data_IF_779391839441
#
_entry.id   IF_779391839441
#
_cell.length_a   1.000
_cell.length_b   1.000
_cell.length_c   1.000
_cell.angle_alpha   90.00
_cell.angle_beta   90.00
_cell.angle_gamma   90.00
#
_symmetry.space_group_name_H-M   'P 1'
#
loop_
_entity.id
_entity.type
_entity.pdbx_description
1 polymer ?
#
# COMPACT_ATOMS: atom_id res chain seq x y z
N UNK A 1 2.64 -13.43 15.62
CA UNK A 1 1.22 -12.54 15.18
C UNK A 1 0.97 -13.36 14.51
N UNK A 2 -0.26 -14.26 15.34
CA UNK A 2 -1.32 -15.10 15.04
C UNK A 2 -2.63 -13.84 13.93
N UNK A 3 -2.89 -14.54 12.88
CA UNK A 3 -3.67 -13.49 12.32
C UNK A 3 -5.24 -14.43 12.48
N UNK A 4 -6.32 -13.85 12.57
CA UNK A 4 -7.51 -14.05 12.97
C UNK A 4 -8.18 -14.61 11.23
N UNK A 5 -8.49 -16.09 10.63
CA UNK A 5 -9.37 -16.22 9.38
C UNK A 5 -10.66 -15.01 9.77
N UNK A 6 -11.19 -14.70 8.58
CA UNK A 6 -12.51 -13.98 8.52
C UNK A 6 -12.79 -14.10 6.94
N UNK A 7 -14.08 -14.13 6.86
CA UNK A 7 -14.37 -13.99 5.32
C UNK A 7 -14.56 -12.77 5.24
N UNK A 8 -14.75 -11.77 3.73
CA UNK A 8 -14.15 -10.48 3.40
C UNK A 8 -16.28 -10.25 3.14
N UNK A 9 -15.97 -8.91 3.69
CA UNK A 9 -17.61 -8.76 4.07
C UNK A 9 -17.70 -7.64 2.57
N UNK A 10 -18.75 -6.96 2.13
CA UNK A 10 -19.20 -6.07 0.91
C UNK A 10 -18.59 -5.24 0.76
N UNK A 11 -17.94 -4.26 1.65
CA UNK A 11 -16.98 -3.13 2.26
C UNK A 11 -15.46 -3.69 1.45
N UNK A 12 -14.67 -4.76 2.15
CA UNK A 12 -13.76 -5.13 1.76
C UNK A 12 -13.58 -6.19 0.08
N UNK A 13 -14.59 -6.42 0.07
CA UNK A 13 -14.23 -7.00 -1.47
C UNK A 13 -14.58 -5.45 -2.57
N UNK A 14 -14.70 -4.72 -2.23
CA UNK A 14 -14.63 -3.33 -2.85
C UNK A 14 -13.27 -2.55 -2.66
N UNK A 15 -13.17 -1.66 -3.40
CA UNK A 15 -11.79 -0.82 -3.79
C UNK A 15 -12.03 0.57 -3.86
N UNK A 16 -11.02 1.72 -2.74
CA UNK A 16 -11.55 2.85 -3.41
C UNK A 16 -11.55 3.22 -4.77
N UNK A 17 -12.09 4.26 -4.85
CA UNK A 17 -12.51 4.11 -6.68
C UNK A 17 -11.00 5.65 -7.05
N UNK A 18 -10.39 5.37 -8.02
CA UNK A 18 -9.20 6.51 -8.68
C UNK A 18 -9.74 6.55 -10.23
N UNK A 19 -10.04 7.82 -10.26
CA UNK A 19 -9.56 8.39 -12.31
C UNK A 19 -9.07 9.24 -11.94
N UNK A 20 -9.36 10.02 -13.55
CA UNK A 20 -8.34 11.14 -14.03
C UNK A 20 -8.27 12.43 -13.95
N UNK A 21 -9.67 12.52 -12.10
CA UNK A 21 -9.36 13.84 -11.74
C UNK A 21 -8.44 13.48 -10.61
N UNK A 22 -8.16 12.20 -10.27
CA UNK A 22 -7.40 12.05 -8.75
C UNK A 22 -5.81 11.83 -9.19
N UNK A 23 -5.27 11.41 -10.55
CA UNK A 23 -3.78 11.47 -10.88
C UNK A 23 -3.97 12.20 -12.09
N UNK A 24 -2.75 13.24 -12.48
CA UNK A 24 -2.20 13.82 -13.70
C UNK A 24 -1.59 12.76 -14.57
N UNK A 25 -0.91 12.50 -15.57
CA UNK A 25 -0.67 11.56 -16.50
C UNK A 25 0.80 11.99 -16.60
N UNK A 26 1.11 13.29 -16.06
CA UNK A 26 2.55 13.82 -15.68
C UNK A 26 3.29 13.07 -14.66
N UNK A 27 2.36 12.93 -13.69
CA UNK A 27 2.98 12.41 -12.63
C UNK A 27 3.49 11.11 -11.84
N UNK A 28 3.54 10.18 -13.66
CA UNK A 28 4.00 9.30 -13.33
C UNK A 28 5.76 9.45 -14.25
N UNK A 29 6.20 10.55 -14.41
CA UNK A 29 7.64 10.85 -15.25
C UNK A 29 8.05 11.83 -14.19
N UNK A 30 8.90 10.96 -13.40
CA UNK A 30 9.56 11.54 -12.16
C UNK A 30 10.78 12.32 -12.71
N UNK A 31 10.81 12.77 -13.76
CA UNK A 31 12.28 13.23 -14.13
C UNK A 31 12.05 14.84 -14.72
N UNK A 32 10.43 15.28 -14.27
CA UNK A 32 9.86 16.50 -15.30
C UNK A 32 9.85 17.08 -13.96
N UNK A 33 9.81 16.89 -12.47
CA UNK A 33 9.05 17.56 -11.83
C UNK A 33 10.02 18.83 -10.81
N UNK A 34 11.04 18.94 -11.60
CA UNK A 34 11.60 20.16 -11.37
C UNK A 34 12.12 20.86 -12.33
N UNK A 35 12.56 22.07 -12.09
CA UNK A 35 13.49 23.12 -13.34
C UNK A 35 14.49 22.10 -14.31
N UNK A 36 15.28 21.23 -13.39
CA UNK A 36 16.40 20.85 -13.82
C UNK A 36 16.09 19.16 -14.22
N UNK A 37 16.82 18.92 -15.16
CA UNK A 37 17.22 17.05 -15.22
C UNK A 37 17.31 16.90 -14.26
N UNK A 38 17.60 15.27 -13.11
CA UNK A 38 17.88 14.45 -12.58
C UNK A 38 19.37 13.72 -13.18
N UNK A 39 20.42 13.51 -11.99
CA UNK A 39 21.01 12.84 -12.55
C UNK A 39 20.87 11.50 -12.24
N UNK A 40 21.25 10.81 -13.22
CA UNK A 40 20.85 9.18 -13.51
C UNK A 40 20.80 8.22 -14.45
N UNK A 41 21.27 7.04 -14.51
CA UNK A 41 20.94 6.52 -15.90
C UNK A 41 19.42 6.35 -15.65
N UNK A 42 18.54 7.48 -17.05
CA UNK A 42 17.07 7.57 -17.09
C UNK A 42 16.57 6.00 -17.82
N UNK A 43 15.33 5.64 -17.14
CA UNK A 43 14.52 4.25 -17.55
C UNK A 43 13.43 4.53 -17.77
N UNK A 44 12.95 3.30 -18.12
CA UNK A 44 11.23 3.30 -18.50
C UNK A 44 10.98 2.10 -17.71
N UNK A 45 9.51 2.25 -16.64
CA UNK A 45 9.17 0.79 -16.01
C UNK A 45 8.05 1.00 -16.80
N UNK A 46 7.37 -0.39 -16.83
CA UNK A 46 6.23 -0.48 -17.81
C UNK A 46 6.18 -2.31 -17.49
N UNK A 47 4.70 -2.31 -17.61
CA UNK A 47 4.10 -3.62 -17.08
C UNK A 47 2.83 -3.62 -16.95
N UNK A 48 1.90 -4.45 -16.35
CA UNK A 48 0.71 -5.12 -16.69
C UNK A 48 0.92 -5.39 -15.01
N UNK A 49 -0.62 -5.18 -14.56
CA UNK A 49 -1.64 -5.40 -12.98
C UNK A 49 -2.57 -6.08 -13.79
N UNK A 50 -2.21 -7.38 -13.51
CA UNK A 50 -3.50 -8.66 -13.33
C UNK A 50 -3.82 -9.55 -12.89
N UNK A 51 -5.20 -9.87 -12.57
CA UNK A 51 -5.85 -10.64 -11.16
C UNK A 51 -5.07 -12.12 -11.44
N UNK A 52 -5.55 -12.69 -10.42
CA UNK A 52 -5.01 -14.68 -10.40
C UNK A 52 -5.40 -15.48 -11.66
N UNK A 53 -6.38 -15.07 -12.21
CA UNK A 53 -7.01 -15.39 -13.52
C UNK A 53 -6.21 -14.59 -14.80
N UNK A 54 -5.26 -13.99 -14.95
CA UNK A 54 -4.63 -13.32 -16.18
C UNK A 54 -5.44 -12.11 -16.35
N UNK A 55 -6.88 -11.89 -15.81
CA UNK A 55 -7.26 -10.25 -16.65
C UNK A 55 -7.11 -9.49 -15.84
N UNK A 56 -7.43 -8.23 -16.88
CA UNK A 56 -6.54 -6.99 -16.62
C UNK A 56 -7.19 -6.07 -15.52
N UNK A 57 -6.72 -6.00 -14.89
CA UNK A 57 -6.75 -4.89 -13.01
C UNK A 57 -7.04 -3.54 -13.84
N UNK A 58 -7.94 -3.16 -14.42
CA UNK A 58 -8.24 -1.53 -14.87
C UNK A 58 -8.40 -0.37 -14.32
N UNK A 59 -7.63 0.65 -14.56
CA UNK A 59 -8.07 2.06 -13.83
C UNK A 59 -7.61 2.24 -12.64
N UNK A 60 -6.78 1.00 -11.64
CA UNK A 60 -6.01 1.11 -10.18
C UNK A 60 -5.20 1.61 -10.03
N UNK A 61 -4.72 2.11 -8.93
CA UNK A 61 -3.66 3.22 -8.37
C UNK A 61 -2.15 2.52 -8.20
N UNK A 62 -1.66 2.83 -8.77
CA UNK A 62 0.23 2.36 -9.08
C UNK A 62 0.75 3.59 -8.37
N UNK A 63 1.11 3.66 -7.33
CA UNK A 63 2.22 4.97 -6.64
C UNK A 63 3.73 3.82 -6.87
N UNK A 64 4.61 4.64 -7.13
CA UNK A 64 6.27 4.17 -6.75
C UNK A 64 7.04 4.92 -5.72
N UNK A 65 7.96 4.57 -5.58
CA UNK A 65 8.88 5.55 -4.76
C UNK A 65 10.23 4.74 -4.78
N UNK A 66 11.26 5.17 -4.61
CA UNK A 66 12.73 5.01 -4.45
C UNK A 66 13.67 6.38 -4.61
N UNK A 67 14.79 6.15 -4.19
CA UNK A 67 16.11 7.09 -3.55
C UNK A 67 16.51 7.06 -5.39
N UNK A 68 17.36 8.47 -5.08
CA UNK A 68 18.43 9.16 -6.30
C UNK A 68 19.09 8.12 -7.08
N UNK A 69 19.87 8.14 -7.68
CA UNK A 69 21.14 7.63 -8.55
C UNK A 69 22.01 7.21 -7.62
N UNK A 70 22.73 8.24 -6.72
CA UNK A 70 23.47 7.93 -5.42
C UNK A 70 22.87 7.21 -4.15
N UNK A 71 21.42 6.59 -4.29
CA UNK A 71 21.14 5.82 -3.48
C UNK A 71 20.58 6.94 -2.01
N UNK A 72 19.99 8.42 -2.02
CA UNK A 72 19.62 9.11 -1.28
C UNK A 72 18.31 9.20 -1.52
N UNK A 73 17.25 9.11 -0.56
CA UNK A 73 15.94 9.30 -0.34
C UNK A 73 15.96 10.62 -0.26
N UNK A 74 14.88 11.20 -0.72
CA UNK A 74 14.35 12.69 -0.08
C UNK A 74 13.30 12.99 0.80
N UNK A 75 14.21 12.14 2.42
CA UNK A 75 13.74 12.50 3.40
C UNK A 75 14.78 12.67 4.42
N UNK A 76 13.66 13.54 5.46
CA UNK A 76 14.48 14.05 6.66
C UNK A 76 15.03 12.59 7.79
N UNK A 77 14.43 11.85 7.58
CA UNK A 77 15.04 10.74 8.44
C UNK A 77 16.17 9.48 7.78
N UNK A 78 15.96 9.92 6.78
CA UNK A 78 17.34 9.65 5.62
C UNK A 78 18.95 10.23 6.18
N UNK A 79 19.82 9.17 6.77
CA UNK A 79 20.88 9.67 7.25
C UNK A 79 21.94 9.19 6.31
N UNK A 80 21.84 8.34 5.11
CA UNK A 80 23.10 8.42 4.35
C UNK A 80 24.05 9.72 3.81
N UNK A 81 24.93 9.44 3.67
CA UNK A 81 26.09 10.83 3.52
C UNK A 81 26.07 11.01 1.72
N UNK A 82 25.13 10.07 1.13
CA UNK A 82 24.95 10.67 -0.37
C UNK A 82 24.64 11.61 -0.38
N UNK A 83 24.62 12.33 -1.79
CA UNK A 83 24.25 13.52 -1.72
C UNK A 83 23.08 13.61 -2.40
N UNK A 84 21.90 14.93 -1.67
CA UNK A 84 20.66 14.90 -2.55
C UNK A 84 21.03 15.13 -4.28
N UNK A 85 19.61 15.02 -4.65
CA UNK A 85 19.49 15.53 -5.82
C UNK A 85 18.86 16.80 -6.20
N UNK A 86 18.74 18.12 -6.54
CA UNK A 86 17.78 18.99 -6.29
C UNK A 86 16.32 18.77 -7.39
N UNK A 87 17.14 17.57 -8.47
CA UNK A 87 16.17 18.08 -9.40
C UNK A 87 15.36 16.33 -9.29
N UNK A 88 15.60 15.63 -8.08
CA UNK A 88 14.80 14.24 -8.11
C UNK A 88 13.80 14.43 -6.43
N UNK A 89 12.66 13.90 -6.89
CA UNK A 89 12.22 13.63 -5.23
C UNK A 89 11.69 12.12 -5.18
N UNK A 90 11.98 11.81 -6.47
CA UNK A 90 11.64 10.35 -6.18
C UNK A 90 10.26 9.12 -6.13
N UNK A 91 9.04 10.33 -6.05
CA UNK A 91 7.73 9.59 -6.40
C UNK A 91 6.99 10.06 -7.48
N UNK A 92 6.21 8.89 -7.68
CA UNK A 92 5.53 8.76 -9.13
C UNK A 92 4.33 8.31 -8.79
N UNK A 93 3.09 7.83 -9.39
CA UNK A 93 2.31 7.69 -9.77
C UNK A 93 1.35 7.37 -11.27
N UNK A 94 0.36 6.38 -11.39
CA UNK A 94 -0.29 6.45 -12.55
C UNK A 94 -1.50 5.91 -12.09
N UNK A 95 -2.36 5.78 -12.94
CA UNK A 95 -3.65 4.74 -13.25
C UNK A 95 -3.75 3.49 -13.72
N UNK A 96 -3.52 2.61 -13.88
CA UNK A 96 -3.32 1.37 -15.05
C UNK A 96 -4.63 1.74 -16.45
N UNK A 97 -4.08 1.13 -17.24
CA UNK A 97 -5.08 1.66 -18.66
C UNK A 97 -6.03 0.39 -18.26
N UNK A 98 -6.91 0.52 -19.82
CA UNK A 98 -8.29 -0.69 -20.12
C UNK A 98 -7.51 -2.26 -20.14
N UNK A 99 -6.01 -2.01 -20.19
CA UNK A 99 -5.95 -3.30 -20.60
C UNK A 99 -4.80 -3.77 -18.77
N UNK A 100 -4.71 -3.02 -18.45
CA UNK A 100 -4.07 -2.88 -17.28
C UNK A 100 -2.74 -2.55 -16.69
N UNK A 101 -2.44 -1.81 -18.01
CA UNK A 101 -0.62 -1.41 -18.84
C UNK A 101 -0.53 -0.16 -17.66
N UNK A 102 1.09 -0.39 -17.25
CA UNK A 102 1.19 0.94 -16.41
C UNK A 102 2.72 1.38 -16.95
N UNK A 103 2.85 2.50 -16.47
CA UNK A 103 4.49 2.97 -17.24
C UNK A 103 4.97 4.39 -16.61
N UNK A 104 6.05 4.16 -15.96
CA UNK A 104 6.70 5.20 -15.68
C UNK A 104 8.21 5.42 -16.00
N UNK A 105 8.41 6.61 -16.00
CA UNK A 105 10.09 7.43 -16.94
C UNK A 105 10.64 7.88 -15.34
N UNK A 106 11.61 7.29 -15.08
CA UNK A 106 12.53 7.76 -13.61
C UNK A 106 13.62 7.77 -14.27
N UNK A 107 14.82 7.64 -12.88
CA UNK A 107 15.99 7.23 -13.19
C UNK A 107 16.12 5.82 -12.63
N UNK A 108 17.78 5.26 -12.48
CA UNK A 108 18.10 3.90 -11.99
C UNK A 108 18.46 4.48 -10.59
N UNK A 109 17.77 3.68 -9.10
CA UNK A 109 18.36 3.97 -7.99
C UNK A 109 19.63 3.55 -7.06
N UNK A 110 20.32 4.44 -6.69
CA UNK A 110 21.46 3.57 -6.23
C UNK A 110 21.32 2.63 -4.79
N UNK A 111 21.88 1.48 -5.04
CA UNK A 111 22.08 0.47 -3.72
C UNK A 111 22.50 1.33 -2.55
N UNK A 112 22.01 1.25 -1.30
CA UNK A 112 22.25 2.27 0.15
C UNK A 112 22.49 0.98 1.23
N UNK A 113 23.45 1.54 1.82
CA UNK A 113 23.48 1.04 3.25
C UNK A 113 22.58 0.92 4.07
N UNK A 114 22.16 -0.07 5.10
CA UNK A 114 21.11 0.39 6.07
C UNK A 114 21.92 -0.13 7.59
N UNK A 115 21.51 -0.15 8.72
CA UNK A 115 21.72 -0.57 10.10
C UNK A 115 20.96 -1.70 10.49
N UNK A 116 20.85 -2.79 9.36
CA UNK A 116 20.27 -3.81 10.01
C UNK A 116 21.30 -4.99 10.06
N UNK A 117 22.17 -5.43 9.13
CA UNK A 117 23.30 -6.45 9.85
C UNK A 117 24.81 -5.55 9.79
N UNK A 118 25.57 -6.47 9.74
CA UNK A 118 27.26 -5.61 9.52
C UNK A 118 27.56 -6.06 7.69
N UNK A 119 28.07 -4.76 7.62
CA UNK A 119 28.03 -4.40 6.37
C UNK A 119 26.74 -5.25 4.99
N UNK A 120 25.50 -4.44 5.81
CA UNK A 120 24.62 -4.52 5.32
C UNK A 120 23.98 -3.19 3.96
N UNK A 121 23.93 -3.44 2.62
CA UNK A 121 23.64 -3.08 1.90
C UNK A 121 21.76 -3.27 1.27
N UNK A 122 21.12 -2.07 0.99
CA UNK A 122 19.75 -2.84 -0.09
C UNK A 122 20.82 -2.27 -1.21
N UNK A 123 19.80 -3.34 -2.70
CA UNK A 123 20.64 -3.69 -3.89
C UNK A 123 19.59 -2.38 -4.14
N UNK A 124 19.81 -1.78 -5.52
CA UNK A 124 18.99 -0.79 -6.18
C UNK A 124 17.36 -1.56 -6.34
N UNK A 125 16.59 -0.73 -6.26
CA UNK A 125 15.25 -1.35 -6.25
C UNK A 125 14.60 -0.17 -5.85
N UNK A 126 13.24 -0.45 -6.63
CA UNK A 126 12.18 0.43 -6.71
C UNK A 126 10.95 -0.27 -5.83
N UNK A 127 10.33 1.09 -4.65
CA UNK A 127 8.44 0.36 -3.79
C UNK A 127 7.69 0.55 -4.79
N UNK A 128 6.69 -0.30 -5.13
CA UNK A 128 5.25 -0.36 -5.83
C UNK A 128 4.26 -0.29 -4.46
N UNK A 129 3.65 0.56 -4.95
CA UNK A 129 2.03 0.73 -3.83
C UNK A 129 0.93 0.40 -5.27
N UNK A 130 0.21 -0.55 -4.76
CA UNK A 130 -0.92 -0.93 -5.75
C UNK A 130 -2.26 -1.52 -5.20
N UNK A 131 -2.62 -0.97 -5.78
CA UNK A 131 -4.34 -0.82 -5.43
C UNK A 131 -4.97 -2.04 -6.85
N UNK A 132 -5.26 -3.36 -5.41
CA UNK A 132 -6.42 -4.06 -6.61
C UNK A 132 -8.12 -3.58 -6.85
N UNK A 133 -8.85 -4.64 -7.18
CA UNK A 133 -10.55 -3.91 -7.23
C UNK A 133 -10.83 -4.38 -5.81
N UNK A 134 -10.37 -4.90 -5.05
CA UNK A 134 -10.68 -4.73 -3.33
C UNK A 134 -9.53 -4.50 -2.19
N UNK A 135 -9.92 -3.95 -1.33
CA UNK A 135 -9.58 -3.83 -0.36
C UNK A 135 -8.28 -4.93 0.61
N UNK A 136 -9.07 -5.63 0.57
CA UNK A 136 -8.09 -7.03 0.77
C UNK A 136 -7.09 -7.18 -0.05
N UNK A 137 -7.03 -6.88 -1.31
CA UNK A 137 -5.70 -6.69 -2.47
C UNK A 137 -4.95 -5.57 -2.12
N UNK A 138 -4.95 -4.32 -1.47
CA UNK A 138 -3.83 -3.48 -1.14
C UNK A 138 -2.61 -4.34 -0.90
N UNK A 139 -1.53 -3.77 -1.34
CA UNK A 139 -0.48 -4.63 -1.62
C UNK A 139 1.24 -3.38 -1.78
N UNK A 140 2.14 -3.38 -0.90
CA UNK A 140 3.13 -2.75 -1.06
C UNK A 140 4.16 -4.19 -1.56
N UNK A 141 5.08 -3.67 -2.89
CA UNK A 141 6.11 -4.99 -2.85
C UNK A 141 7.33 -4.13 -3.53
N UNK A 142 8.37 -4.90 -3.76
CA UNK A 142 9.61 -3.77 -4.01
C UNK A 142 9.93 -4.88 -6.08
N UNK A 143 10.20 -3.75 -6.35
CA UNK A 143 10.98 -4.09 -7.74
C UNK A 143 12.45 -3.82 -7.79
N UNK A 144 13.29 -4.98 -8.20
CA UNK A 144 14.68 -5.02 -8.06
C UNK A 144 15.21 -5.68 -9.79
N UNK A 145 16.59 -4.71 -10.05
CA UNK A 145 16.78 -4.42 -10.86
C UNK A 145 17.70 -6.64 -11.38
N UNK A 146 18.48 -6.70 -12.80
CA UNK A 146 18.88 -8.07 -13.10
C UNK A 146 20.20 -7.95 -12.82
N UNK A 147 20.97 -8.86 -12.57
CA UNK A 147 22.02 -8.79 -12.37
C UNK A 147 22.55 -8.25 -11.13
N UNK A 148 21.71 -7.69 -10.00
CA UNK A 148 22.24 -7.03 -8.90
C UNK A 148 23.37 -8.00 -8.04
N UNK A 149 24.39 -7.88 -7.70
CA UNK A 149 24.94 -8.63 -6.86
C UNK A 149 24.42 -8.71 -5.48
N UNK A 150 23.80 -7.64 -4.89
CA UNK A 150 23.36 -7.50 -3.62
C UNK A 150 21.90 -8.35 -3.33
N UNK A 151 21.66 -8.77 -4.60
CA UNK A 151 20.50 -9.73 -4.36
C UNK A 151 20.29 -11.00 -3.26
N UNK A 152 22.00 -11.28 -3.39
CA UNK A 152 21.90 -12.94 -2.67
C UNK A 152 22.67 -12.44 -0.94
N UNK A 153 22.59 -11.46 -0.70
CA UNK A 153 23.05 -10.85 0.57
C UNK A 153 21.82 -9.49 1.24
N UNK A 154 20.79 -9.34 0.60
CA UNK A 154 19.84 -8.51 0.85
C UNK A 154 18.56 -9.69 1.75
N UNK A 155 18.52 -9.02 3.17
CA UNK A 155 17.69 -10.51 3.71
C UNK A 155 16.20 -9.83 3.80
N UNK A 156 15.89 -8.67 3.17
CA UNK A 156 14.61 -8.22 2.35
C UNK A 156 14.23 -8.92 1.21
N UNK A 157 14.92 -9.12 0.04
CA UNK A 157 14.99 -9.92 -0.97
C UNK A 157 14.94 -11.34 -0.36
N UNK A 158 15.48 -11.98 0.32
CA UNK A 158 15.84 -12.73 0.61
C UNK A 158 14.36 -14.14 1.45
N UNK A 159 13.48 -13.12 2.07
CA UNK A 159 12.71 -13.34 2.96
C UNK A 159 11.79 -13.81 2.37
N UNK A 160 11.30 -13.26 0.80
CA UNK A 160 10.78 -14.69 0.28
C UNK A 160 11.13 -15.71 -0.12
N UNK A 161 10.70 -16.77 0.20
CA UNK A 161 11.61 -18.06 0.39
C UNK A 161 11.48 -18.92 -0.89
N UNK A 162 10.28 -18.81 -1.82
CA UNK A 162 10.12 -19.23 -3.18
C UNK A 162 11.32 -18.66 -3.75
N UNK A 163 11.98 -19.09 -4.43
CA UNK A 163 12.93 -18.80 -5.67
C UNK A 163 12.21 -18.43 -6.93
N UNK A 164 11.09 -18.70 -6.69
CA UNK A 164 9.83 -18.53 -8.03
C UNK A 164 9.39 -17.61 -7.94
N UNK A 165 8.96 -17.38 -6.74
CA UNK A 165 8.32 -15.90 -6.39
C UNK A 165 9.28 -14.89 -6.22
N UNK A 166 10.56 -14.90 -5.83
CA UNK A 166 11.80 -13.90 -6.04
C UNK A 166 12.06 -13.53 -7.16
N UNK A 167 12.03 -14.51 -7.79
CA UNK A 167 12.44 -14.03 -9.72
C UNK A 167 11.40 -13.00 -9.92
N UNK A 168 10.08 -13.30 -9.78
CA UNK A 168 9.03 -12.21 -9.94
C UNK A 168 9.43 -11.00 -9.57
N UNK A 169 9.92 -10.44 -8.32
CA UNK A 169 10.60 -9.35 -7.97
C UNK A 169 11.36 -8.74 -8.86
N UNK A 170 12.08 -9.24 -9.59
CA UNK A 170 13.43 -8.75 -10.62
C UNK A 170 13.06 -8.66 -12.08
N UNK A 171 13.15 -7.05 -12.33
CA UNK A 171 12.69 -6.90 -13.45
C UNK A 171 13.74 -7.20 -14.47
N UNK A 172 12.98 -7.20 -16.02
CA UNK A 172 13.94 -8.15 -16.79
C UNK A 172 14.20 -6.83 -17.95
N UNK A 173 15.22 -6.92 -18.46
CA UNK A 173 15.56 -5.84 -19.39
C UNK A 173 14.69 -6.09 -21.00
N UNK A 174 14.18 -4.91 -21.41
CA UNK A 174 13.54 -4.98 -22.79
C UNK A 174 14.44 -3.79 -23.60
N UNK A 175 14.43 -4.13 -25.12
CA UNK A 175 15.18 -3.46 -25.64
C UNK A 175 14.48 -2.26 -26.36
N UNK A 176 13.05 -2.91 -26.80
CA UNK A 176 12.03 -2.27 -27.68
C UNK A 176 11.20 -1.46 -27.02
N UNK A 177 11.55 -1.16 -25.79
CA UNK A 177 10.46 0.08 -25.08
C UNK A 177 11.05 1.42 -24.94
N UNK A 178 12.72 1.44 -25.29
CA UNK A 178 13.93 2.18 -25.00
C UNK A 178 13.51 3.15 -26.10
N UNK A 179 14.16 4.43 -26.44
CA UNK A 179 13.84 5.23 -27.64
C UNK A 179 15.83 5.37 -28.11
N UNK A 180 16.22 5.61 -29.09
CA UNK A 180 17.10 6.32 -29.75
C UNK A 180 17.69 7.36 -29.12
N UNK A 181 18.92 7.26 -28.88
CA UNK A 181 19.36 8.17 -27.51
C UNK A 181 18.46 8.90 -26.21
N UNK A 182 17.75 7.85 -26.23
CA UNK A 182 16.85 7.92 -24.64
C UNK A 182 16.39 6.55 -23.91
N UNK A 183 17.16 6.69 -22.90
CA UNK A 183 16.12 5.24 -21.81
C UNK A 183 17.12 4.04 -21.87
N UNK A 184 17.22 3.16 -20.51
CA UNK A 184 17.24 1.65 -20.51
C UNK A 184 16.17 1.87 -20.05
N UNK A 185 15.54 0.19 -20.47
CA UNK A 185 14.27 -0.13 -20.24
C UNK A 185 14.00 -1.30 -19.37
N UNK A 186 12.90 -1.26 -17.91
CA UNK A 186 12.82 -2.15 -17.29
C UNK A 186 11.44 -2.47 -17.20
N UNK A 187 11.12 -4.03 -18.08
CA UNK A 187 9.58 -4.45 -17.90
C UNK A 187 9.95 -5.24 -16.47
N UNK A 188 8.24 -5.19 -15.92
CA UNK A 188 8.27 -6.15 -15.09
C UNK A 188 6.75 -6.28 -14.86
N UNK A 189 5.95 -7.44 -14.28
CA UNK A 189 4.90 -7.79 -14.46
C UNK A 189 4.43 -8.04 -12.92
N UNK A 190 3.44 -7.45 -12.22
CA UNK A 190 2.82 -7.63 -10.81
C UNK A 190 2.05 -9.27 -10.76
N UNK A 191 1.75 -9.52 -11.74
CA UNK A 191 1.83 -11.25 -11.92
C UNK A 191 2.10 -11.93 -12.84
N UNK A 192 3.35 -13.01 -13.09
CA UNK A 192 3.43 -13.96 -14.33
C UNK A 192 4.72 -14.79 -14.04
N UNK A 193 4.61 -15.89 -14.72
CA UNK A 193 4.74 -15.63 -16.50
C UNK A 193 4.20 -16.22 -17.59
N UNK A 194 3.90 -15.67 -18.51
CA UNK A 194 3.22 -15.92 -19.41
C UNK A 194 4.46 -17.40 -20.03
N UNK A 195 3.68 -18.78 -20.04
CA UNK A 195 4.40 -19.69 -20.75
C UNK A 195 4.09 -19.26 -22.40
N UNK A 196 4.92 -18.83 -23.29
CA UNK A 196 4.81 -19.64 -24.48
C UNK A 196 4.56 -21.22 -24.78
N UNK A 197 3.21 -21.58 -25.00
CA UNK A 197 2.55 -22.70 -24.99
C UNK A 197 2.61 -23.02 -26.88
N UNK A 198 3.50 -23.87 -27.16
CA UNK A 198 2.91 -24.18 -28.72
C UNK A 198 1.45 -24.85 -28.90
N UNK A 199 0.93 -24.91 -29.58
CA UNK A 199 -0.46 -25.46 -29.91
C UNK A 199 -1.09 -26.62 -29.02
N UNK A 200 -2.38 -26.76 -28.81
CA UNK A 200 -3.13 -27.92 -28.14
C UNK A 200 -2.81 -28.75 -26.87
N UNK A 201 -3.27 -27.94 -26.01
CA UNK A 201 -3.62 -28.84 -25.07
C UNK A 201 -5.03 -28.01 -23.82
N UNK A 202 -6.10 -29.09 -23.12
CA UNK A 202 -7.05 -28.88 -22.37
C UNK A 202 -6.56 -27.33 -21.61
N UNK A 203 -7.77 -26.87 -21.47
CA UNK A 203 -7.28 -25.29 -20.55
C UNK A 203 -8.14 -25.80 -19.44
N UNK A 204 -7.27 -26.38 -18.29
CA UNK A 204 -7.26 -26.44 -17.13
C UNK A 204 -7.10 -25.02 -16.70
N UNK A 205 -7.42 -24.01 -15.72
CA UNK A 205 -7.60 -22.98 -15.51
C UNK A 205 -6.59 -22.36 -14.46
N UNK A 206 -5.32 -22.13 -15.31
CA UNK A 206 -4.09 -22.32 -14.95
C UNK A 206 -4.11 -20.37 -13.91
N UNK A 207 -4.24 -20.49 -12.88
CA UNK A 207 -4.11 -19.70 -11.76
C UNK A 207 -2.72 -19.23 -11.69
N UNK A 208 -2.47 -17.66 -12.28
CA UNK A 208 -1.36 -16.96 -12.06
C UNK A 208 -0.38 -16.73 -10.67
N UNK A 209 0.88 -16.76 -10.84
CA UNK A 209 1.44 -16.71 -9.13
C UNK A 209 0.88 -15.24 -9.07
N UNK A 210 0.67 -15.11 -7.52
CA UNK A 210 0.76 -13.81 -7.17
C UNK A 210 2.36 -13.16 -6.97
N UNK A 211 2.67 -12.05 -6.77
CA UNK A 211 4.29 -11.33 -6.77
C UNK A 211 3.73 -11.33 -5.57
N UNK A 212 5.06 -11.53 -4.70
CA UNK A 212 5.08 -11.19 -2.91
C UNK A 212 5.16 -9.95 -2.49
N UNK A 213 3.99 -10.03 -1.60
CA UNK A 213 4.56 -8.13 -0.79
C UNK A 213 5.61 -8.18 0.02
N UNK A 214 5.89 -6.99 -0.02
CA UNK A 214 7.48 -6.93 0.71
C UNK A 214 6.94 -5.18 1.49
N UNK A 215 6.06 -5.00 2.30
CA UNK A 215 6.23 -3.78 3.20
C UNK A 215 7.48 -3.73 3.91
N UNK A 216 8.19 -4.72 3.81
CA UNK A 216 9.71 -3.47 4.21
C UNK A 216 10.63 -3.01 3.63
N UNK A 217 10.31 -1.76 3.95
CA UNK A 217 10.69 -0.42 3.62
C UNK A 217 10.76 0.96 3.86
N UNK A 218 11.53 1.62 3.89
CA UNK A 218 11.60 2.71 4.40
C UNK A 218 10.64 3.98 3.66
N UNK A 219 10.29 5.00 4.46
CA UNK A 219 9.70 5.96 4.47
C UNK A 219 8.25 5.67 3.49
N UNK A 220 7.37 4.82 3.29
CA UNK A 220 5.73 5.00 2.90
C UNK A 220 5.25 6.54 3.82
N UNK A 221 5.30 6.44 4.78
CA UNK A 221 4.86 7.64 5.31
C UNK A 221 5.07 8.56 4.72
N UNK A 222 6.11 8.96 3.62
CA UNK A 222 6.09 10.36 3.10
C UNK A 222 6.32 10.68 2.15
N UNK A 223 6.25 9.54 1.55
CA UNK A 223 6.26 9.09 0.07
C UNK A 223 4.87 9.21 -0.55
N UNK A 224 4.21 8.31 -0.11
CA UNK A 224 2.44 7.92 -0.06
C UNK A 224 1.37 9.03 0.23
N UNK A 225 1.65 9.81 1.18
CA UNK A 225 0.72 10.64 1.72
C UNK A 225 0.59 11.78 0.69
N UNK A 226 -0.46 12.39 0.69
CA UNK A 226 -0.88 13.72 -0.46
C UNK A 226 -2.01 14.75 0.54
N UNK A 227 -2.17 16.25 -0.11
CA UNK A 227 -2.41 16.78 1.01
C UNK A 227 -3.94 16.70 1.45
N UNK A 228 -4.38 16.83 2.39
CA UNK A 228 -5.46 15.91 3.26
C UNK A 228 -5.48 15.01 3.32
N UNK A 229 -4.89 13.96 3.07
CA UNK A 229 -5.06 12.42 2.96
C UNK A 229 -5.89 11.95 4.09
N UNK A 230 -5.96 12.24 5.11
CA UNK A 230 -6.61 11.71 6.46
C UNK A 230 -8.26 12.53 6.75
N UNK A 231 -8.28 13.36 5.66
CA UNK A 231 -10.11 14.14 5.97
C UNK A 231 -10.85 13.67 4.35
N UNK A 232 -10.94 12.09 5.10
CA UNK A 232 -12.12 11.87 4.60
C UNK A 232 -13.75 12.29 3.89
N UNK A 233 -13.86 13.21 4.73
CA UNK A 233 -14.90 14.10 4.93
C UNK A 233 -13.88 15.80 5.33
N UNK A 234 -14.49 16.80 5.02
CA UNK A 234 -14.14 18.32 5.54
C UNK A 234 -14.37 18.21 7.15
N UNK A 235 -13.24 18.78 7.76
CA UNK A 235 -13.16 19.05 9.39
C UNK A 235 -14.62 20.65 9.23
N UNK A 236 -15.43 19.86 10.24
CA UNK A 236 -16.68 21.01 11.03
C UNK A 236 -17.77 20.29 10.13
N UNK A 237 -17.47 19.69 9.30
CA UNK A 237 -19.25 19.22 8.86
C UNK A 237 -20.29 18.63 9.93
N UNK A 238 -21.44 18.98 9.87
CA UNK A 238 -22.22 18.63 11.06
C UNK A 238 -22.42 16.58 11.12
N UNK A 239 -21.93 16.35 10.04
CA UNK A 239 -21.87 14.61 10.09
C UNK A 239 -19.85 14.18 10.56
N UNK A 240 -19.41 14.97 10.78
CA UNK A 240 -17.80 14.28 10.94
C UNK A 240 -17.44 14.41 12.44
N UNK A 241 -17.00 13.04 12.55
CA UNK A 241 -16.21 12.88 13.14
C UNK A 241 -14.33 12.56 13.48
N UNK A 242 -14.08 12.69 14.56
CA UNK A 242 -12.82 12.30 14.49
C UNK A 242 -12.30 10.60 15.12
N UNK A 243 -11.54 9.76 14.06
CA UNK A 243 -11.11 8.71 14.46
C UNK A 243 -9.52 8.94 14.95
N UNK A 244 -9.52 8.39 15.73
CA UNK A 244 -7.40 8.83 16.28
C UNK A 244 -6.88 7.32 17.16
N UNK A 245 -5.99 7.60 17.27
CA UNK A 245 -5.13 6.49 18.36
C UNK A 245 -3.06 6.28 18.40
N UNK A 246 -2.89 5.42 18.78
CA UNK A 246 -1.61 5.47 19.10
C UNK A 246 -1.00 3.80 18.48
N UNK A 247 -0.19 4.03 17.39
CA UNK A 247 0.52 2.90 17.01
C UNK A 247 1.99 2.41 18.22
N UNK A 248 1.74 1.55 18.69
CA UNK A 248 2.50 0.79 19.16
C UNK A 248 3.35 -0.39 19.30
N UNK A 249 4.64 -0.86 19.56
CA UNK A 249 5.85 -2.11 19.29
C UNK A 249 5.12 -3.60 20.26
N UNK A 250 5.27 -4.12 19.90
CA UNK A 250 5.05 -5.25 21.28
C UNK A 250 5.58 -4.60 21.88
N UNK A 251 6.75 -3.93 22.65
CA UNK A 251 7.07 -3.48 24.35
C UNK A 251 6.62 -2.01 24.49
N UNK A 252 5.29 -1.69 23.59
CA UNK A 252 4.53 -0.30 24.08
C UNK A 252 5.35 0.80 23.96
N UNK A 253 6.33 0.46 22.92
CA UNK A 253 6.78 1.52 22.28
C UNK A 253 6.39 2.44 20.90
N UNK A 254 6.55 3.90 21.11
CA UNK A 254 5.40 4.69 19.67
C UNK A 254 6.14 3.84 18.70
N UNK A 255 5.54 3.81 17.53
CA UNK A 255 5.96 3.50 16.26
C UNK A 255 5.79 4.58 15.51
N UNK A 256 6.51 5.27 15.04
CA UNK A 256 6.89 7.09 14.43
C UNK A 256 6.92 7.22 12.86
N UNK A 257 6.44 5.80 12.26
CA UNK A 257 6.62 5.90 10.46
C UNK A 257 5.86 4.91 10.01
N UNK A 258 4.74 4.46 10.98
CA UNK A 258 3.13 3.49 10.47
C UNK A 258 2.89 4.61 9.38
N UNK A 259 2.01 4.04 8.24
CA UNK A 259 1.18 4.49 7.59
C UNK A 259 -0.38 3.70 7.99
N UNK A 260 -1.27 3.94 8.41
CA UNK A 260 -2.63 3.83 8.45
C UNK A 260 -3.89 4.35 6.74
N UNK A 261 -4.35 3.07 6.40
CA UNK A 261 -5.39 3.83 5.17
C UNK A 261 -6.82 3.07 5.70
N UNK A 262 -7.54 3.91 5.84
CA UNK A 262 -9.05 3.66 6.04
C UNK A 262 -9.92 3.39 5.03
N UNK A 263 -10.38 2.46 4.75
CA UNK A 263 -12.16 2.08 4.12
C UNK A 263 -13.25 2.01 4.64
N UNK A 264 -14.56 2.60 4.45
CA UNK A 264 -15.76 2.67 5.30
C UNK A 264 -16.61 3.12 4.11
N UNK A 265 -17.86 2.85 4.57
CA UNK A 265 -19.22 3.19 3.93
C UNK A 265 -19.46 4.72 4.79
N UNK A 266 -20.46 5.51 3.88
CA UNK A 266 -21.04 7.04 4.63
C UNK A 266 -21.88 6.53 5.32
N UNK A 267 -22.42 7.54 5.83
CA UNK A 267 -23.38 7.62 6.93
C UNK A 267 -24.54 6.47 6.96
N UNK A 268 -24.64 6.71 6.01
CA UNK A 268 -26.50 6.15 5.37
C UNK A 268 -25.73 4.41 4.53
N UNK A 269 -24.36 4.29 4.99
CA UNK A 269 -24.47 2.74 4.89
C UNK A 269 -23.79 2.14 2.89
N UNK A 270 -23.71 3.51 2.42
CA UNK A 270 -23.53 3.39 1.39
C UNK A 270 -22.08 3.55 0.88
N UNK A 271 -21.63 2.78 0.00
CA UNK A 271 -19.54 2.65 -0.12
C UNK A 271 -19.36 3.80 -0.96
N UNK A 272 -18.75 4.87 -1.08
CA UNK A 272 -18.33 5.50 -2.11
C UNK A 272 -17.70 4.71 -3.49
N UNK A 273 -18.78 4.98 -4.73
CA UNK A 273 -17.96 4.71 -5.93
C UNK A 273 -17.93 5.39 -7.15
N UNK A 274 -17.34 6.92 -6.78
CA UNK A 274 -16.77 8.35 -7.38
C UNK A 274 -15.60 8.28 -6.80
N UNK A 275 -15.06 9.01 -8.15
CA UNK A 275 -13.37 9.19 -8.12
C UNK A 275 -13.68 10.58 -7.05
N UNK A 276 -12.20 10.34 -6.60
CA UNK A 276 -11.59 12.08 -5.88
C UNK A 276 -11.03 11.49 -4.63
N UNK A 277 -10.85 10.12 -4.32
CA UNK A 277 -9.91 9.70 -3.33
C UNK A 277 -8.76 9.98 -2.90
N UNK A 278 -8.17 11.00 -4.16
CA UNK A 278 -6.94 11.87 -3.94
C UNK A 278 -6.95 13.24 -3.49
N UNK A 279 -8.07 13.77 -4.42
CA UNK A 279 -8.06 15.34 -4.42
C UNK A 279 -9.43 15.27 -3.66
N UNK A 280 -9.07 16.29 -2.24
CA UNK A 280 -9.97 16.60 -1.61
C UNK A 280 -10.90 17.65 -2.12
N UNK A 281 -12.29 17.67 -2.48
CA UNK A 281 -12.70 18.95 -3.74
C UNK A 281 -13.20 19.73 -2.51
N UNK A 282 -13.59 19.18 -0.87
CA UNK A 282 -14.32 19.72 0.43
C UNK A 282 -15.29 19.91 0.98
N UNK A 283 -16.19 18.95 0.08
CA UNK A 283 -17.25 18.73 0.34
C UNK A 283 -17.92 16.96 0.01
N UNK A 284 -17.22 16.33 -0.70
CA UNK A 284 -17.47 14.93 -0.66
C UNK A 284 -17.30 13.80 0.22
N UNK A 285 -18.17 13.22 0.69
CA UNK A 285 -17.00 11.88 1.41
C UNK A 285 -16.25 10.85 0.40
N UNK A 286 -15.56 10.72 0.56
CA UNK A 286 -15.05 9.48 -0.50
C UNK A 286 -14.58 8.33 0.12
N UNK A 287 -14.62 7.97 1.39
CA UNK A 287 -14.64 6.27 1.80
C UNK A 287 -13.63 6.07 2.62
N UNK A 288 -12.19 6.80 1.71
CA UNK A 288 -10.71 6.19 1.55
C UNK A 288 -10.25 7.46 1.93
N UNK A 289 -8.89 7.00 2.87
CA UNK A 289 -7.88 8.25 3.26
C UNK A 289 -6.52 7.59 4.22
N UNK A 290 -5.64 7.82 4.70
CA UNK A 290 -4.61 7.88 4.59
C UNK A 290 -3.57 8.66 5.91
N UNK A 291 -3.27 8.19 7.00
CA UNK A 291 -2.30 8.85 7.89
C UNK A 291 -1.66 7.87 8.44
N UNK A 292 -0.15 8.99 8.57
CA UNK A 292 1.07 9.01 8.98
C UNK A 292 1.29 8.98 10.61
N UNK A 293 1.76 8.00 10.93
CA UNK A 293 1.89 8.41 12.64
C UNK A 293 2.91 9.76 12.77
N UNK A 294 3.33 10.30 13.96
CA UNK A 294 4.57 11.42 14.38
C UNK A 294 5.09 10.47 14.95
N UNK A 295 5.86 11.37 15.72
CA UNK A 295 7.43 10.63 16.30
C UNK A 295 6.67 10.37 17.90
N UNK A 296 5.18 10.51 18.14
CA UNK A 296 4.63 9.65 19.58
C UNK A 296 3.76 8.93 18.93
N UNK A 297 3.77 8.23 17.90
CA UNK A 297 2.07 7.48 17.10
C UNK A 297 1.56 7.59 17.54
N UNK A 298 1.63 9.16 17.13
CA UNK A 298 -0.47 9.38 16.87
C UNK A 298 -0.36 9.29 15.87
N UNK A 299 -2.27 8.86 14.63
CA UNK A 299 -2.69 9.20 13.33
C UNK A 299 -3.98 9.54 13.78
N UNK A 300 -4.70 10.58 12.97
CA UNK A 300 -5.70 10.88 12.99
C UNK A 300 -6.52 11.18 11.67
N UNK A 301 -8.03 11.12 11.73
CA UNK A 301 -8.66 10.66 10.57
C UNK A 301 -9.80 11.92 10.84
N UNK A 302 -10.18 12.67 9.33
CA UNK A 302 -11.95 13.13 9.97
C UNK A 302 -12.38 12.61 8.55
N UNK A 303 -13.79 11.80 9.56
CA UNK A 303 -14.53 10.65 8.98
C UNK A 303 -16.30 11.04 9.21
N UNK A 304 -16.64 10.28 8.33
CA UNK A 304 -18.51 9.97 9.61
C UNK A 304 -18.13 8.27 9.68
N UNK A 305 -19.10 8.52 10.53
CA UNK A 305 -19.87 7.24 11.73
C UNK A 305 -20.05 6.44 10.54
N UNK A 306 -19.51 5.50 9.58
CA UNK A 306 -20.42 4.76 8.88
C UNK A 306 -22.13 3.85 9.11
N UNK A 307 -22.83 4.09 8.11
CA UNK A 307 -24.25 3.64 8.59
C UNK A 307 -24.16 1.96 8.54
N UNK A 308 -25.38 1.56 8.92
CA UNK A 308 -25.34 0.21 9.39
C UNK A 308 -25.32 -0.52 7.69
N UNK A 309 -25.18 -1.70 7.95
CA UNK A 309 -24.96 -2.31 6.73
C UNK A 309 -25.60 -4.07 7.23
N UNK A 310 -26.61 -4.52 6.69
CA UNK A 310 -27.59 -5.47 6.56
C UNK A 310 -27.30 -6.78 7.84
N UNK A 311 -25.90 -7.20 7.65
CA UNK A 311 -26.08 -8.51 8.54
C UNK A 311 -24.67 -8.22 9.63
N UNK A 312 -24.02 -7.02 9.43
CA UNK A 312 -22.69 -7.16 10.60
C UNK A 312 -23.27 -5.37 10.90
N UNK A 313 -22.39 -5.64 12.47
CA UNK A 313 -21.75 -4.02 13.35
C UNK A 313 -21.32 -3.05 12.49
N UNK A 314 -21.62 -2.09 12.31
CA UNK A 314 -20.69 -0.72 11.49
C UNK A 314 -19.15 -0.77 12.20
N UNK A 315 -18.30 -1.10 10.75
CA UNK A 315 -16.91 -0.80 11.10
C UNK A 315 -16.29 -0.24 9.82
N UNK A 316 -15.06 0.13 10.20
CA UNK A 316 -13.86 0.82 9.08
C UNK A 316 -12.83 -0.36 8.98
N UNK A 317 -12.83 -0.81 7.78
CA UNK A 317 -11.56 -1.52 7.48
C UNK A 317 -10.37 -0.99 7.58
N UNK A 318 -9.78 -0.99 7.96
CA UNK A 318 -8.13 -0.61 8.34
C UNK A 318 -6.83 -1.72 7.58
N UNK A 319 -6.03 -0.90 7.17
CA UNK A 319 -4.71 -1.51 6.78
C UNK A 319 -3.61 -0.64 7.07
N UNK A 320 -2.51 -1.42 8.52
CA UNK A 320 -1.20 -1.08 8.90
C UNK A 320 -0.24 -1.23 8.32
N UNK A 321 0.44 -0.47 7.85
CA UNK A 321 1.72 -0.41 7.67
C UNK A 321 2.94 0.01 8.43
N UNK A 322 4.22 -0.37 8.40
CA UNK A 322 4.64 -0.37 9.96
C UNK A 322 6.41 -0.62 9.63
N UNK A 323 7.61 -0.05 9.75
CA UNK A 323 8.82 -0.92 10.22
C UNK A 323 8.76 -2.34 10.46
N UNK A 324 9.36 -3.08 10.15
CA UNK A 324 9.46 -4.03 10.58
C UNK A 324 8.69 -5.38 10.54
N UNK A 325 7.53 -4.62 9.65
CA UNK A 325 6.37 -5.70 9.33
C UNK A 325 6.95 -6.11 7.80
N UNK A 326 6.99 -7.58 7.39
CA UNK A 326 7.02 -7.76 6.02
C UNK A 326 5.89 -7.69 5.43
N UNK A 327 4.83 -7.50 6.27
CA UNK A 327 3.69 -7.61 5.10
C UNK A 327 2.73 -6.64 6.07
N UNK A 328 1.97 -5.78 5.13
CA UNK A 328 0.74 -4.77 5.81
C UNK A 328 -0.20 -6.07 6.44
N UNK A 329 -0.92 -5.29 7.77
CA UNK A 329 -1.59 -5.93 8.18
C UNK A 329 -3.08 -5.07 8.44
N UNK A 330 -4.02 -6.12 8.12
CA UNK A 330 -5.80 -5.92 7.94
C UNK A 330 -5.96 -5.95 9.03
N UNK A 331 -6.95 -4.85 10.08
CA UNK A 331 -7.85 -4.80 10.84
C UNK A 331 -9.62 -4.03 10.92
N UNK A 332 -10.63 -4.56 11.67
CA UNK A 332 -11.70 -3.82 11.31
C UNK A 332 -11.31 -2.81 12.66
N UNK A 333 -11.85 -1.58 12.94
CA UNK A 333 -12.10 -0.60 13.76
C UNK A 333 -13.95 -0.47 13.57
N UNK A 334 -14.54 -1.55 14.64
CA UNK A 334 -15.87 -1.43 14.84
C UNK A 334 -16.16 -0.30 16.05
N UNK A 335 -17.60 0.28 15.54
CA UNK A 335 -17.78 1.42 16.89
C UNK A 335 -18.35 0.98 17.77
N UNK A 336 -18.49 1.93 18.84
CA UNK A 336 -19.52 1.42 20.15
C UNK A 336 -20.76 1.83 19.64
N UNK A 337 -21.96 0.69 19.82
CA UNK A 337 -23.05 0.78 19.98
C UNK A 337 -23.97 -0.21 19.43
N UNK A 338 -24.10 -0.47 18.32
CA UNK A 338 -25.44 -1.37 18.32
C UNK A 338 -24.62 -2.62 17.23
N UNK A 339 -25.61 -3.93 17.65
CA UNK A 339 -24.98 -5.29 16.60
C UNK A 339 -23.99 -5.58 17.08
N UNK A 340 -23.26 -5.31 18.00
CA UNK A 340 -21.33 -5.54 18.36
C UNK A 340 -21.83 -7.02 18.28
N UNK A 341 -22.93 -7.51 19.10
CA UNK A 341 -23.14 -9.00 19.90
C UNK A 341 -23.30 -9.84 18.75
N UNK A 342 -24.13 -9.20 17.14
CA UNK A 342 -24.74 -10.02 16.17
C UNK A 342 -23.92 -10.31 15.74
N UNK A 343 -22.55 -9.61 15.72
CA UNK A 343 -21.09 -9.54 14.57
C UNK A 343 -20.57 -10.87 14.89
N UNK A 344 -20.53 -11.20 13.08
CA UNK A 344 -19.78 -13.02 13.33
C UNK A 344 -18.61 -12.94 13.59
N UNK A 345 -17.43 -12.01 13.33
CA UNK A 345 -16.06 -12.10 13.71
C UNK A 345 -16.10 -11.59 15.17
N UNK A 346 -16.75 -10.55 15.46
CA UNK A 346 -16.59 -10.26 16.83
C UNK A 346 -17.29 -11.50 18.18
N UNK A 347 -18.24 -11.95 17.23
CA UNK A 347 -18.65 -13.34 18.17
C UNK A 347 -17.67 -14.46 18.47
N UNK A 348 -16.80 -14.56 17.40
CA UNK A 348 -15.59 -15.75 17.59
C UNK A 348 -14.93 -15.45 18.15
N UNK A 349 -14.38 -13.86 19.16
CA UNK A 349 -13.16 -13.82 19.60
C UNK A 349 -13.36 -13.60 21.00
N UNK A 350 -12.50 -14.32 22.24
CA UNK A 350 -12.57 -14.02 23.14
C UNK A 350 -12.76 -12.47 23.81
N UNK A 351 -13.51 -12.37 24.82
CA UNK A 351 -13.65 -10.66 25.15
C UNK A 351 -12.75 -9.67 25.12
N UNK A 352 -12.00 -10.25 25.94
CA UNK A 352 -10.16 -9.65 25.88
C UNK A 352 -9.60 -9.14 24.56
N UNK A 353 -9.64 -9.99 23.69
CA UNK A 353 -9.44 -9.54 21.77
C UNK A 353 -10.55 -9.33 21.27
N UNK A 354 -12.08 -9.47 21.56
CA UNK A 354 -12.97 -8.42 21.24
C UNK A 354 -12.73 -7.06 21.02
N UNK A 355 -12.37 -6.64 22.55
CA UNK A 355 -12.10 -5.20 23.15
C UNK A 355 -10.88 -4.91 22.47
N UNK A 356 -10.58 -5.14 21.62
CA UNK A 356 -9.01 -4.52 20.94
C UNK A 356 -9.82 -4.14 19.14
N UNK A 357 -11.26 -4.94 18.93
CA UNK A 357 -11.48 -4.28 17.76
C UNK A 357 -12.00 -3.24 17.77
N UNK A 358 -12.95 -2.80 19.56
CA UNK A 358 -13.89 -1.86 19.42
C UNK A 358 -13.16 -0.20 19.56
N UNK A 359 -13.55 0.57 18.86
CA UNK A 359 -12.96 2.07 19.59
C UNK A 359 -14.35 2.65 20.75
N UNK A 360 -13.16 3.47 21.39
CA UNK A 360 -13.50 3.76 22.70
C UNK A 360 -14.03 5.37 22.43
N UNK A 361 -15.13 5.52 22.90
CA UNK A 361 -15.41 7.31 22.72
C UNK A 361 -14.62 8.01 23.56
N UNK A 362 -14.11 9.17 23.35
CA UNK A 362 -13.34 9.98 24.58
C UNK A 362 -14.08 11.53 24.30
N UNK A 363 -13.35 12.68 24.84
CA UNK A 363 -13.24 14.23 24.58
C UNK A 363 -13.12 14.50 22.79
N UNK A 364 -12.26 13.68 22.32
CA UNK A 364 -11.80 13.68 20.92
C UNK A 364 -12.52 13.65 19.97
N UNK A 365 -13.42 12.47 20.09
CA UNK A 365 -14.46 11.39 19.21
C UNK A 365 -13.87 9.81 19.62
N UNK A 366 -13.50 9.33 18.73
CA UNK A 366 -13.26 7.54 18.64
C UNK A 366 -11.63 7.50 19.01
N UNK A 367 -11.47 6.81 20.13
CA UNK A 367 -10.22 5.94 20.07
C UNK A 367 -10.36 5.17 19.61
N UNK A 368 -8.90 4.49 19.15
CA UNK A 368 -8.55 3.35 18.32
C UNK A 368 -7.06 3.12 18.81
N UNK A 369 -6.33 2.68 19.46
CA UNK A 369 -5.13 2.43 19.74
C UNK A 369 -4.67 0.92 18.95
N UNK A 370 -3.75 1.09 18.17
CA UNK A 370 -2.97 -0.08 17.66
C UNK A 370 -1.65 -0.66 18.27
N UNK A 371 -1.67 -2.13 18.69
CA UNK A 371 -0.74 -2.30 19.34
C UNK A 371 -0.54 -4.29 17.92
N UNK A 372 1.08 -3.56 18.01
CA UNK A 372 1.91 -4.74 16.92
C UNK A 372 1.74 -5.77 17.11
N UNK A 373 1.61 -5.86 18.75
CA UNK A 373 2.44 -7.21 19.02
C UNK A 373 1.91 -7.11 20.85
N UNK A 374 2.05 -8.44 21.58
CA UNK A 374 2.21 -8.58 23.27
C UNK A 374 0.94 -8.67 24.06
N UNK A 375 0.78 -8.25 24.70
CA UNK A 375 -0.40 -8.25 25.93
C UNK A 375 -1.47 -6.90 25.41
N UNK A 376 -2.43 -7.55 25.23
CA UNK A 376 -3.19 -6.64 24.18
C UNK A 376 -3.40 -6.46 22.77
N UNK A 377 -2.89 -7.23 22.01
CA UNK A 377 -2.14 -6.96 20.68
C UNK A 377 -3.91 -7.17 19.81
N UNK A 378 -3.85 -6.06 18.72
CA UNK A 378 -5.07 -5.99 18.43
C UNK A 378 -5.34 -7.20 17.14
N UNK A 379 -6.11 -7.60 17.43
CA UNK A 379 -6.86 -8.36 16.42
C UNK A 379 -6.76 -8.13 15.01
N UNK A 380 -5.49 -8.72 13.93
CA UNK A 380 -5.07 -8.56 13.05
C UNK A 380 -5.97 -9.92 12.21
N UNK A 381 -6.35 -9.32 10.67
CA UNK A 381 -6.90 -10.42 10.41
C UNK A 381 -6.47 -10.68 9.07
N UNK A 382 -7.02 -11.85 8.42
CA UNK A 382 -6.17 -12.43 7.18
C UNK A 382 -7.53 -13.15 6.65
N UNK A 383 -7.90 -12.21 5.31
CA UNK A 383 -9.17 -12.80 4.41
C UNK A 383 -8.80 -14.63 3.97
N UNK A 384 -10.00 -15.22 3.84
CA UNK A 384 -9.77 -16.43 3.18
C UNK A 384 -9.64 -15.93 1.67
N UNK A 385 -9.05 -16.70 0.84
CA UNK A 385 -8.69 -16.53 -0.12
C UNK A 385 -9.94 -16.82 -1.18
N UNK A 386 -10.86 -15.89 -1.83
CA UNK A 386 -11.59 -16.34 -2.28
C UNK A 386 -11.27 -17.07 -3.65
N UNK A 387 -11.76 -18.70 -3.76
CA UNK A 387 -11.60 -19.47 -4.87
C UNK A 387 -12.59 -18.60 -5.90
N UNK A 388 -12.21 -18.15 -6.55
CA UNK A 388 -13.15 -17.66 -7.55
C UNK A 388 -12.73 -18.00 -9.31
#
# INVERSE_FOLDING_TARGET
MELQGVDPETLELSAPCFGNRDVHPLESDLTIQHCGEPIGERLVITGRLLDGLGRPVRRQLIEIWQANASGRYAHKRDQHRAPLDPNFTGTGRCLTDDDGGYRFITIRPGAYPWRNHQNAWRPAHIHFSVFGTAFTQRMITQMYFPSDPLLALDPIYQSVTDPKARERLVARYDHDVSTPNQLSATGGTLCSPAITAPHGVLMTTISLPETPGQSAGPFFGHALPFQRCNELIPPGSSRSIRLHGVVTDGVGEPVPDALIEIWQPDADGMIPAATGSLHRDGWTFTGWGRASTDDAGHYSFTTVQPGLRNDSAPFIAMAVFARGLLNHLFTRVYLPGERLDDDKLLASLPADRRRTLVAVPDEHGLRFDIKLQGDGETVFLRYSRHRR
#
